data_IF_021959452447
#
_entry.id   IF_021959452447
#
_cell.length_a   1.000
_cell.length_b   1.000
_cell.length_c   1.000
_cell.angle_alpha   90.00
_cell.angle_beta   90.00
_cell.angle_gamma   90.00
#
_symmetry.space_group_name_H-M   'P 1'
#
loop_
_entity.id
_entity.type
_entity.pdbx_description
1 polymer ?
#
# COMPACT_ATOMS: atom_id res chain seq x y z
N UNK A 1 -53.66 1.14 19.37
CA UNK A 1 -52.29 1.75 18.49
C UNK A 1 -51.63 0.43 18.23
N UNK A 2 -50.96 0.31 17.25
CA UNK A 2 -50.33 -0.54 16.24
C UNK A 2 -48.70 -0.44 16.80
N UNK A 3 -47.96 -1.30 17.22
CA UNK A 3 -46.89 -0.76 17.36
C UNK A 3 -46.32 -0.50 15.60
N UNK A 4 -45.51 0.53 15.70
CA UNK A 4 -45.01 0.82 14.83
C UNK A 4 -43.73 0.20 14.47
N UNK A 5 -43.35 -0.77 13.35
CA UNK A 5 -42.67 -1.80 12.95
C UNK A 5 -40.84 -0.87 13.21
N UNK A 6 -40.20 -1.95 13.89
CA UNK A 6 -38.56 -1.41 13.78
C UNK A 6 -38.50 -0.97 12.96
N UNK A 7 -37.97 0.57 13.08
CA UNK A 7 -37.31 0.92 11.17
C UNK A 7 -35.70 0.16 11.79
N UNK A 8 -35.53 -0.95 10.92
CA UNK A 8 -34.68 -1.49 10.80
C UNK A 8 -33.54 -0.42 9.94
N UNK A 9 -32.76 0.41 10.34
CA UNK A 9 -31.97 1.61 10.46
C UNK A 9 -30.45 0.68 9.73
N UNK A 10 -31.03 -0.21 8.73
CA UNK A 10 -29.83 -1.65 7.81
C UNK A 10 -29.09 0.01 6.98
N UNK A 11 -28.13 0.21 6.90
CA UNK A 11 -26.86 1.10 6.33
C UNK A 11 -27.31 0.55 4.55
N UNK A 12 -28.07 1.72 4.03
CA UNK A 12 -28.20 1.60 2.60
C UNK A 12 -27.14 1.18 2.11
N UNK A 13 -26.66 0.35 1.13
CA UNK A 13 -25.49 -0.12 0.69
C UNK A 13 -24.98 1.18 -0.17
N UNK A 14 -23.51 0.94 -0.75
CA UNK A 14 -23.52 2.44 -1.38
C UNK A 14 -24.25 1.96 -2.78
N UNK A 15 -24.95 3.06 -3.80
CA UNK A 15 -25.66 2.63 -4.97
C UNK A 15 -24.55 2.82 -6.23
N UNK A 16 -24.56 2.28 -7.37
CA UNK A 16 -23.65 2.38 -8.09
C UNK A 16 -22.92 3.58 -8.84
N UNK A 17 -24.32 4.47 -8.49
CA UNK A 17 -23.50 5.74 -9.23
C UNK A 17 -23.15 6.39 -7.79
N UNK A 18 -23.20 6.24 -6.78
CA UNK A 18 -22.45 7.19 -5.42
C UNK A 18 -20.52 6.40 -5.74
N UNK A 19 -20.72 5.13 -6.16
CA UNK A 19 -19.61 4.06 -6.18
C UNK A 19 -18.78 4.88 -7.10
N UNK A 20 -19.13 5.10 -8.40
CA UNK A 20 -18.68 5.93 -9.34
C UNK A 20 -17.97 6.99 -9.35
N UNK A 21 -19.15 7.98 -8.58
CA UNK A 21 -19.00 9.13 -8.31
C UNK A 21 -17.34 9.03 -7.66
N UNK A 22 -17.85 8.59 -6.03
CA UNK A 22 -16.62 8.55 -5.35
C UNK A 22 -14.94 8.09 -6.02
N UNK A 23 -15.28 6.68 -6.44
CA UNK A 23 -14.20 6.39 -7.49
C UNK A 23 -13.16 7.53 -8.31
N UNK A 24 -14.11 8.45 -8.89
CA UNK A 24 -13.57 9.38 -9.47
C UNK A 24 -13.02 10.32 -8.64
N UNK A 25 -13.66 11.15 -7.42
CA UNK A 25 -13.70 11.97 -6.21
C UNK A 25 -11.55 11.29 -5.71
N UNK A 26 -11.62 10.14 -5.61
CA UNK A 26 -10.81 9.72 -5.10
C UNK A 26 -9.47 9.68 -5.74
N UNK A 27 -9.63 9.05 -7.54
CA UNK A 27 -8.61 9.09 -8.22
C UNK A 27 -8.04 10.75 -8.38
N UNK A 28 -9.00 11.58 -8.28
CA UNK A 28 -8.61 12.92 -8.35
C UNK A 28 -7.75 13.42 -6.80
N UNK A 29 -7.98 13.10 -6.14
CA UNK A 29 -7.67 13.48 -4.78
C UNK A 29 -5.99 13.07 -4.35
N UNK A 30 -5.99 11.68 -5.15
CA UNK A 30 -4.79 10.75 -4.55
C UNK A 30 -3.77 11.21 -5.94
N UNK A 31 -4.20 11.94 -7.48
CA UNK A 31 -3.32 12.45 -8.03
C UNK A 31 -2.74 14.24 -7.99
N UNK A 32 -3.59 14.71 -6.91
CA UNK A 32 -3.09 15.88 -6.10
C UNK A 32 -2.24 15.55 -4.93
N UNK A 33 -2.40 14.32 -4.43
CA UNK A 33 -1.40 14.24 -2.79
C UNK A 33 0.01 13.46 -3.91
N UNK A 34 -0.30 13.35 -5.26
CA UNK A 34 0.90 12.43 -5.85
C UNK A 34 1.06 10.93 -5.18
N UNK A 35 0.03 10.16 -4.77
CA UNK A 35 0.09 9.21 -4.31
C UNK A 35 -0.46 7.85 -4.96
N UNK A 36 -0.74 7.94 -6.46
CA UNK A 36 -0.89 7.14 -7.57
C UNK A 36 -0.13 6.17 -7.95
N UNK A 37 0.89 6.47 -7.43
CA UNK A 37 1.82 5.36 -7.30
C UNK A 37 2.16 4.35 -6.22
N UNK A 38 1.21 4.62 -4.75
CA UNK A 38 0.83 3.77 -3.65
C UNK A 38 -0.06 3.33 -3.97
N UNK A 39 -0.94 3.56 -4.55
CA UNK A 39 -2.91 3.80 -3.79
C UNK A 39 -3.61 3.81 -5.23
N UNK A 40 -4.86 3.51 -5.82
CA UNK A 40 -5.66 3.52 -6.93
C UNK A 40 -6.97 4.10 -6.24
N UNK A 41 -8.23 4.60 -6.93
CA UNK A 41 -9.16 4.84 -5.97
C UNK A 41 -9.88 3.28 -5.65
N UNK A 42 -9.81 2.45 -6.01
CA UNK A 42 -10.00 0.95 -5.88
C UNK A 42 -9.76 0.67 -3.93
N UNK A 43 -8.50 0.94 -4.25
CA UNK A 43 -8.02 0.53 -2.60
C UNK A 43 -8.51 1.95 -1.90
N UNK A 44 -9.04 2.43 -1.89
CA UNK A 44 -9.72 3.78 -1.14
C UNK A 44 -11.17 3.47 -0.77
N UNK A 45 -11.71 3.01 -1.93
CA UNK A 45 -12.73 2.18 -1.69
C UNK A 45 -12.99 0.99 -1.16
N UNK A 46 -12.08 0.32 -1.11
CA UNK A 46 -12.13 -0.77 -0.56
C UNK A 46 -12.34 -1.09 1.05
N UNK A 47 -11.04 0.33 1.51
CA UNK A 47 -10.39 0.62 2.57
C UNK A 47 -11.93 1.13 3.55
N UNK A 48 -12.71 1.82 2.91
CA UNK A 48 -13.93 2.45 2.67
C UNK A 48 -14.57 1.34 3.16
N UNK A 49 -14.93 0.20 2.63
CA UNK A 49 -16.28 -0.78 2.51
C UNK A 49 -15.38 -1.05 3.90
N UNK A 50 -14.47 -1.70 4.41
CA UNK A 50 -14.32 -2.34 5.57
C UNK A 50 -14.51 -1.66 6.64
N UNK A 51 -14.20 -0.47 6.63
CA UNK A 51 -14.37 0.47 7.90
C UNK A 51 -15.85 0.68 8.18
N UNK A 52 -16.85 0.79 6.66
CA UNK A 52 -18.18 0.48 6.57
C UNK A 52 -18.82 -0.49 7.63
N UNK A 53 -18.02 -1.97 7.34
CA UNK A 53 -18.37 -2.95 8.02
C UNK A 53 -18.05 -3.13 9.54
N UNK A 54 -17.01 -2.34 9.85
CA UNK A 54 -16.55 -2.29 11.14
C UNK A 54 -17.85 -1.62 12.35
N UNK A 55 -17.92 -0.49 11.46
CA UNK A 55 -19.52 0.83 11.74
C UNK A 55 -20.35 -0.20 12.19
N UNK A 56 -20.77 -1.18 11.20
CA UNK A 56 -21.98 -1.80 10.94
C UNK A 56 -22.02 -2.85 12.31
N UNK A 57 -20.91 -3.91 12.64
CA UNK A 57 -20.74 -4.61 13.97
C UNK A 57 -20.64 -3.73 15.01
N UNK A 58 -20.86 -2.29 14.96
CA UNK A 58 -20.90 -1.61 16.37
C UNK A 58 -22.46 -0.94 16.57
N UNK A 59 -23.18 -1.64 15.67
CA UNK A 59 -24.33 -1.19 15.68
C UNK A 59 -24.51 0.80 15.47
N UNK A 60 -23.47 1.60 15.06
CA UNK A 60 -23.57 3.09 14.74
C UNK A 60 -24.17 3.16 13.14
N UNK A 61 -25.38 3.95 12.87
CA UNK A 61 -25.94 4.48 11.85
C UNK A 61 -25.25 5.67 11.18
N UNK A 62 -25.16 5.09 9.94
CA UNK A 62 -24.41 6.30 9.30
C UNK A 62 -25.45 6.74 8.31
N UNK A 63 -25.62 8.08 8.51
CA UNK A 63 -26.69 8.50 8.14
C UNK A 63 -26.90 9.16 6.28
N UNK A 64 -25.73 9.53 6.37
CA UNK A 64 -25.32 9.90 4.63
C UNK A 64 -23.90 8.83 3.99
N UNK A 65 -24.37 7.81 3.91
CA UNK A 65 -22.84 6.94 2.95
C UNK A 65 -22.18 7.29 2.35
N UNK A 66 -22.96 7.92 1.45
CA UNK A 66 -21.57 9.23 0.35
C UNK A 66 -20.98 10.42 1.41
N UNK A 67 -21.55 11.19 1.92
CA UNK A 67 -20.39 12.10 2.90
C UNK A 67 -20.12 11.20 3.62
N UNK A 68 -20.39 10.14 4.01
CA UNK A 68 -19.45 9.62 5.50
C UNK A 68 -18.17 8.99 4.56
N UNK A 69 -18.13 8.20 3.52
CA UNK A 69 -18.01 7.29 2.78
C UNK A 69 -16.77 8.58 2.02
N UNK A 70 -16.81 9.65 1.51
CA UNK A 70 -16.18 10.86 1.31
C UNK A 70 -15.19 11.10 2.39
N UNK A 71 -15.47 11.32 3.24
CA UNK A 71 -15.02 11.45 4.57
C UNK A 71 -13.96 10.48 5.07
N UNK A 72 -14.41 9.63 5.18
CA UNK A 72 -13.53 8.15 5.56
C UNK A 72 -12.33 7.91 4.70
N UNK A 73 -12.31 8.15 2.84
CA UNK A 73 -11.62 7.90 2.44
C UNK A 73 -10.58 9.25 2.13
N UNK A 74 -10.85 10.78 2.04
CA UNK A 74 -10.17 11.78 2.74
C UNK A 74 -8.82 10.96 3.59
N UNK A 75 -9.72 10.93 4.73
CA UNK A 75 -8.94 10.81 6.09
C UNK A 75 -7.46 9.22 5.63
N UNK A 76 -8.08 8.09 4.75
CA UNK A 76 -7.10 7.33 4.38
C UNK A 76 -5.91 8.17 3.71
N UNK A 77 -6.47 8.63 2.22
CA UNK A 77 -5.72 9.16 1.74
C UNK A 77 -4.44 9.97 2.57
N UNK A 78 -5.17 11.03 3.42
CA UNK A 78 -4.20 11.69 4.02
C UNK A 78 -3.40 11.26 4.76
N UNK A 79 -3.75 9.83 5.84
CA UNK A 79 -3.23 9.24 6.25
C UNK A 79 -1.71 8.55 5.58
N UNK A 80 -2.21 8.08 4.60
CA UNK A 80 -1.35 7.36 3.48
C UNK A 80 0.32 8.77 3.24
N UNK A 81 -0.31 10.25 2.90
CA UNK A 81 0.10 10.88 2.45
C UNK A 81 1.50 11.45 3.70
N UNK A 82 0.64 11.38 5.04
CA UNK A 82 1.49 11.64 6.27
C UNK A 82 2.44 10.46 6.47
N UNK A 83 2.01 9.20 5.87
CA UNK A 83 3.46 8.04 6.29
C UNK A 83 4.32 8.15 4.85
N UNK A 84 3.54 8.59 3.87
CA UNK A 84 4.87 8.97 2.78
C UNK A 84 5.96 10.31 3.23
N UNK A 85 4.99 11.16 3.54
CA UNK A 85 6.81 11.88 4.44
C UNK A 85 7.16 11.43 5.61
N UNK A 86 6.73 10.82 6.43
CA UNK A 86 7.03 10.17 7.56
C UNK A 86 8.57 9.19 7.32
N UNK A 87 8.04 9.10 6.11
CA UNK A 87 9.15 7.54 5.68
C UNK A 87 10.11 8.41 4.74
N UNK A 88 9.96 9.47 3.73
CA UNK A 88 10.83 10.55 3.05
C UNK A 88 12.04 11.00 3.97
N UNK A 89 11.20 11.58 5.67
CA UNK A 89 11.85 11.82 6.48
C UNK A 89 13.06 11.06 7.35
N UNK A 90 12.23 10.19 7.40
CA UNK A 90 13.13 8.63 7.81
C UNK A 90 14.58 8.36 7.12
N UNK A 91 14.06 8.21 5.51
CA UNK A 91 15.04 7.78 4.64
C UNK A 91 15.85 8.90 4.49
N UNK A 92 15.23 10.31 4.85
CA UNK A 92 16.43 11.54 4.52
C UNK A 92 17.30 11.68 5.88
N UNK A 93 17.14 11.29 7.17
CA UNK A 93 17.81 10.86 8.09
C UNK A 93 18.54 9.86 8.12
N UNK A 94 18.19 8.76 7.70
CA UNK A 94 18.79 7.56 8.06
C UNK A 94 19.92 8.04 6.80
N UNK A 95 20.01 8.56 5.50
CA UNK A 95 21.10 8.63 4.91
C UNK A 95 21.84 10.24 5.35
N UNK A 96 21.57 11.15 6.19
CA UNK A 96 22.31 12.07 7.05
C UNK A 96 23.22 11.40 8.15
N UNK A 97 22.77 10.38 8.68
CA UNK A 97 23.31 9.62 9.83
C UNK A 97 24.10 8.48 9.06
N UNK A 98 24.33 8.07 8.08
CA UNK A 98 24.85 7.34 7.03
C UNK A 98 26.28 8.11 6.45
N UNK A 99 25.43 9.36 6.26
CA UNK A 99 26.92 10.52 5.41
C UNK A 99 27.63 10.82 7.22
N UNK A 100 26.91 10.63 8.27
CA UNK A 100 27.78 11.15 9.54
C UNK A 100 28.77 10.11 9.74
N UNK A 101 28.23 8.22 9.85
CA UNK A 101 29.51 7.75 9.61
C UNK A 101 30.33 7.23 9.02
N UNK A 102 30.14 7.63 7.76
CA UNK A 102 30.97 7.60 6.60
C UNK A 102 32.24 9.02 6.44
N UNK A 103 31.76 10.29 7.10
CA UNK A 103 32.49 10.92 7.37
C UNK A 103 33.86 11.10 8.74
N UNK A 104 33.63 10.14 9.32
CA UNK A 104 34.69 9.63 10.44
C UNK A 104 35.72 8.80 10.03
N UNK A 105 35.81 8.58 8.28
CA UNK A 105 37.01 8.34 7.93
C UNK A 105 37.13 9.31 6.63
N UNK A 106 38.51 9.85 6.41
CA UNK A 106 38.76 11.10 5.23
C UNK A 106 39.23 9.75 4.38
N UNK A 107 38.15 10.16 3.01
CA UNK A 107 38.56 9.55 2.03
C UNK A 107 37.49 10.37 0.88
N UNK A 108 38.00 11.44 0.35
CA UNK A 108 37.32 11.72 -1.07
C UNK A 108 36.35 10.88 -1.85
N UNK A 109 35.23 11.77 -2.33
CA UNK A 109 34.53 11.09 -3.55
C UNK A 109 33.86 9.56 -3.27
N UNK A 110 32.57 10.18 -3.08
CA UNK A 110 31.43 9.69 -2.91
C UNK A 110 30.34 9.80 -3.98
N UNK A 111 30.82 9.64 -5.68
CA UNK A 111 30.37 9.44 -6.47
C UNK A 111 28.77 8.79 -6.21
N UNK A 112 27.53 9.38 -6.15
CA UNK A 112 26.59 9.24 -5.33
C UNK A 112 25.66 8.22 -6.11
N UNK A 113 25.76 7.65 -7.15
CA UNK A 113 24.82 6.97 -7.99
C UNK A 113 25.37 5.60 -8.23
N UNK A 114 26.83 5.42 -8.04
CA UNK A 114 26.93 3.48 -8.24
C UNK A 114 26.94 2.59 -7.01
N UNK A 115 26.90 2.90 -5.88
CA UNK A 115 27.01 2.46 -4.77
C UNK A 115 25.96 1.70 -4.16
N UNK A 116 24.93 2.95 -4.42
CA UNK A 116 23.34 2.32 -3.61
C UNK A 116 22.62 1.12 -4.52
N UNK A 117 22.94 1.75 -5.97
CA UNK A 117 22.45 0.71 -6.97
C UNK A 117 23.00 -0.91 -7.00
N UNK A 118 24.13 -0.65 -6.87
CA UNK A 118 25.13 -2.52 -7.20
C UNK A 118 24.61 -2.68 -5.43
N UNK A 119 24.30 -2.24 -4.32
CA UNK A 119 24.12 -2.96 -3.23
C UNK A 119 22.73 -3.63 -3.36
N UNK A 120 21.43 -2.17 -3.53
CA UNK A 120 20.30 -3.18 -4.19
C UNK A 120 20.28 -4.33 -5.15
N UNK A 121 21.25 -4.32 -5.90
CA UNK A 121 21.16 -5.17 -7.08
C UNK A 121 21.62 -6.97 -6.25
N UNK A 122 22.65 -6.77 -5.59
CA UNK A 122 23.59 -7.52 -4.75
C UNK A 122 21.97 -8.19 -3.89
N UNK A 123 21.10 -7.68 -3.25
CA UNK A 123 20.09 -7.92 -2.16
C UNK A 123 19.25 -8.97 -2.87
N UNK A 124 19.21 -7.98 -4.24
CA UNK A 124 17.70 -8.50 -5.45
C UNK A 124 18.19 -10.10 -5.77
N UNK A 125 19.69 -10.33 -5.75
CA UNK A 125 20.56 -11.42 -6.67
C UNK A 125 20.53 -12.59 -5.42
N UNK A 126 20.62 -11.82 -3.92
CA UNK A 126 20.43 -13.00 -2.88
C UNK A 126 19.42 -13.05 -2.81
N UNK A 127 18.55 -12.25 -2.62
CA UNK A 127 16.88 -13.11 -2.52
C UNK A 127 16.41 -14.20 -3.63
N UNK A 128 16.51 -13.55 -5.05
CA UNK A 128 16.62 -14.80 -6.31
C UNK A 128 16.84 -15.85 -5.97
N UNK A 129 18.37 -15.95 -4.99
CA UNK A 129 19.10 -16.86 -4.93
C UNK A 129 17.88 -18.10 -3.41
N UNK A 130 17.79 -17.37 -2.25
CA UNK A 130 17.27 -17.59 -1.39
C UNK A 130 16.16 -18.25 -1.60
N UNK A 131 14.92 -17.02 -1.74
CA UNK A 131 13.68 -16.96 -1.73
C UNK A 131 13.10 -16.51 -3.40
N UNK A 132 12.91 -17.71 -4.60
CA UNK A 132 12.74 -16.87 -5.74
C UNK A 132 11.48 -16.82 -5.84
N UNK A 133 10.44 -17.14 -5.34
CA UNK A 133 9.39 -16.39 -5.53
C UNK A 133 8.92 -15.35 -5.14
N UNK A 134 9.33 -14.92 -3.99
CA UNK A 134 10.09 -13.41 -3.22
C UNK A 134 9.97 -12.45 -3.95
N UNK A 135 11.42 -12.95 -4.81
CA UNK A 135 12.17 -11.83 -6.12
C UNK A 135 11.08 -11.75 -7.17
N UNK A 136 10.19 -13.10 -7.16
CA UNK A 136 9.35 -12.74 -8.60
C UNK A 136 8.38 -12.10 -8.43
N UNK A 137 7.72 -11.95 -6.94
CA UNK A 137 6.04 -10.71 -6.39
C UNK A 137 7.55 -9.44 -6.41
N UNK A 138 8.35 -9.09 -6.25
CA UNK A 138 9.25 -7.68 -6.13
C UNK A 138 9.22 -7.24 -7.69
N UNK A 139 9.71 -8.19 -8.50
CA UNK A 139 9.44 -8.24 -10.07
C UNK A 139 7.95 -7.41 -10.63
N UNK A 140 7.10 -8.42 -10.46
CA UNK A 140 6.27 -8.15 -11.06
C UNK A 140 5.34 -6.88 -10.48
N UNK A 141 5.80 -6.28 -8.98
CA UNK A 141 5.24 -5.67 -8.11
C UNK A 141 5.68 -4.16 -8.71
N UNK A 142 7.18 -4.13 -9.20
CA UNK A 142 7.79 -2.82 -9.07
C UNK A 142 8.76 -2.40 -10.36
N UNK A 143 8.75 -3.86 -11.16
CA UNK A 143 9.32 -3.63 -12.35
C UNK A 143 8.12 -3.85 -13.59
N UNK A 144 7.44 -4.81 -13.15
CA UNK A 144 6.40 -5.00 -14.38
C UNK A 144 5.33 -4.07 -13.89
N UNK A 145 5.64 -3.38 -13.00
CA UNK A 145 4.60 -2.40 -12.19
C UNK A 145 2.72 -2.98 -12.37
N UNK A 146 2.41 -4.41 -12.12
CA UNK A 146 1.25 -4.92 -11.70
C UNK A 146 0.75 -4.79 -10.71
N UNK A 147 -0.26 -4.38 -10.45
CA UNK A 147 -1.42 -4.56 -9.42
C UNK A 147 -1.36 -5.98 -8.71
N UNK A 148 -1.65 -5.92 -7.43
CA UNK A 148 -2.03 -7.29 -6.04
C UNK A 148 -3.25 -8.20 -7.16
N UNK A 149 -4.13 -7.28 -7.78
CA UNK A 149 -5.03 -8.38 -8.89
C UNK A 149 -4.67 -8.81 -10.22
N UNK A 150 -3.89 -8.22 -10.67
CA UNK A 150 -3.03 -8.42 -11.64
C UNK A 150 -2.19 -9.68 -11.22
N UNK A 151 -1.20 -9.64 -10.30
CA UNK A 151 -0.16 -10.19 -9.60
C UNK A 151 -0.64 -11.90 -9.35
N UNK A 152 -2.14 -11.62 -8.84
CA UNK A 152 -2.75 -12.52 -8.43
C UNK A 152 -3.48 -13.84 -9.65
N UNK A 153 -3.99 -13.09 -10.75
CA UNK A 153 -4.05 -13.38 -11.61
C UNK A 153 -3.00 -14.29 -12.37
N UNK A 154 -1.90 -13.49 -12.45
CA UNK A 154 -0.93 -14.43 -12.87
C UNK A 154 0.02 -15.70 -12.01
N UNK A 155 -0.27 -15.66 -11.20
CA UNK A 155 -0.07 -16.40 -9.79
C UNK A 155 -1.10 -17.67 -10.13
N UNK A 156 -2.35 -17.59 -9.94
CA UNK A 156 -2.68 -18.59 -9.75
C UNK A 156 -4.27 -18.25 -10.58
N UNK A 157 -3.56 -18.77 -12.22
CA UNK A 157 -4.62 -18.07 -13.87
C UNK A 157 -6.01 -18.91 -13.65
N UNK A 158 -6.11 -20.25 -13.24
CA UNK A 158 -7.38 -21.42 -12.73
C UNK A 158 -7.93 -20.95 -12.08
N UNK A 159 -8.10 -19.80 -11.24
CA UNK A 159 -8.35 -19.64 -9.95
C UNK A 159 -9.18 -18.29 -9.86
N UNK A 160 -10.49 -18.63 -9.22
CA UNK A 160 -11.09 -17.25 -9.33
C UNK A 160 -10.56 -16.00 -8.38
N UNK A 161 -10.50 -15.27 -9.07
CA UNK A 161 -9.95 -14.07 -8.13
C UNK A 161 -10.59 -13.98 -7.19
N UNK A 162 -10.36 -13.51 -5.59
CA UNK A 162 -11.32 -13.22 -5.11
C UNK A 162 -10.52 -12.03 -3.83
N UNK A 163 -10.96 -11.32 -3.42
CA UNK A 163 -10.24 -10.44 -2.46
C UNK A 163 -9.81 -11.48 -0.99
N UNK A 164 -9.91 -12.56 -1.00
CA UNK A 164 -9.16 -13.20 0.37
C UNK A 164 -7.44 -13.46 -0.69
N UNK A 165 -7.64 -14.04 -2.14
CA UNK A 165 -6.72 -13.93 -2.73
C UNK A 165 -5.63 -13.36 -3.23
N UNK A 166 -6.14 -12.02 -3.55
CA UNK A 166 -5.20 -10.91 -3.36
C UNK A 166 -4.91 -10.38 -2.16
N UNK A 167 -5.42 -10.40 -1.02
CA UNK A 167 -4.78 -9.84 0.14
C UNK A 167 -3.62 -11.42 0.43
N UNK A 168 -4.02 -12.59 0.19
CA UNK A 168 -3.23 -13.30 0.19
C UNK A 168 -1.41 -12.79 -0.22
N UNK A 169 -1.95 -12.79 -1.18
CA UNK A 169 -0.50 -12.12 -2.35
C UNK A 169 0.10 -11.10 -1.90
N UNK A 170 -1.00 -9.90 -1.22
CA UNK A 170 -0.25 -8.82 -0.68
C UNK A 170 0.77 -8.92 0.23
N UNK A 171 0.00 -9.33 1.51
CA UNK A 171 0.53 -10.01 2.86
C UNK A 171 1.77 -11.20 2.38
N UNK A 172 2.04 -11.47 1.21
CA UNK A 172 3.36 -12.70 0.65
C UNK A 172 4.37 -11.47 0.12
N UNK A 173 3.79 -10.51 -0.80
CA UNK A 173 4.74 -9.17 -1.32
C UNK A 173 5.21 -8.59 0.00
N UNK A 174 4.51 -7.89 1.30
CA UNK A 174 5.08 -7.60 2.10
C UNK A 174 6.37 -8.01 2.93
N UNK A 175 6.02 -9.75 3.57
CA UNK A 175 7.22 -10.39 3.40
C UNK A 175 8.45 -10.13 3.02
N UNK A 176 7.98 -10.34 1.52
CA UNK A 176 9.18 -10.24 0.17
C UNK A 176 9.99 -8.94 0.44
N UNK A 177 9.47 -7.91 0.78
CA UNK A 177 9.91 -6.86 0.95
C UNK A 177 10.40 -6.36 2.48
N UNK A 178 10.03 -7.12 3.27
CA UNK A 178 10.73 -7.12 4.81
C UNK A 178 12.06 -8.03 4.66
N UNK A 179 11.93 -8.89 3.41
CA UNK A 179 13.41 -9.87 3.71
C UNK A 179 14.09 -9.33 2.56
N UNK A 180 13.97 -8.78 1.49
CA UNK A 180 14.71 -7.72 0.63
C UNK A 180 15.66 -7.02 1.57
N UNK A 181 14.84 -5.64 2.87
CA UNK A 181 15.29 -4.90 3.05
C UNK A 181 16.11 -5.62 4.41
N UNK A 182 15.81 -6.51 4.67
CA UNK A 182 17.06 -7.25 5.89
C UNK A 182 18.31 -7.81 5.28
N UNK A 183 18.51 -8.54 3.70
CA UNK A 183 19.29 -9.06 2.90
C UNK A 183 20.23 -7.48 2.53
N UNK A 184 19.67 -6.55 2.10
CA UNK A 184 20.28 -4.98 2.00
C UNK A 184 20.80 -4.43 2.81
N UNK A 185 20.25 -4.73 4.20
CA UNK A 185 20.88 -4.07 5.58
C UNK A 185 22.13 -4.56 5.64
N UNK A 186 21.99 -6.31 6.00
CA UNK A 186 23.00 -6.91 6.10
C UNK A 186 24.30 -6.50 5.20
N UNK A 187 24.21 -7.00 4.09
CA UNK A 187 25.04 -6.46 2.54
C UNK A 187 25.52 -4.77 2.86
N UNK A 188 24.86 -3.85 3.71
CA UNK A 188 25.40 -2.73 4.34
C UNK A 188 26.28 -2.40 5.44
N UNK A 189 26.61 -3.93 6.33
CA UNK A 189 27.40 -4.48 7.90
C UNK A 189 28.50 -4.66 7.21
N UNK A 190 28.85 -5.12 5.79
CA UNK A 190 30.11 -6.19 5.61
C UNK A 190 31.21 -5.23 4.77
#
# INVERSE_FOLDING_TARGET
MSPLPPKNWGLTPLDPQQVQYLKGYYYKLLCDCKLLHRCDSDDILSQVQEKAAEVERLERPIQSPEAWAKKVGERIIFQQKRREKSEKKFIQKLGHMMQSQIFSSPRDDLDCDGTLGQMLALALKELKQTKPDFHQLLVMRFFDELSWEQISSELEPDTAITKKTINKVRRRGSRALEKLRKIFFLNLKK
#
